data_IF_243242261281
#
_entry.id   IF_243242261281
#
_cell.length_a   1.000
_cell.length_b   1.000
_cell.length_c   1.000
_cell.angle_alpha   90.00
_cell.angle_beta   90.00
_cell.angle_gamma   90.00
#
_symmetry.space_group_name_H-M   'P 1'
#
loop_
_entity.id
_entity.type
_entity.pdbx_description
1 polymer ?
#
# COMPACT_ATOMS: atom_id res chain seq x y z
N UNK A 1 11.09 -0.99 15.17
CA UNK A 1 9.44 -1.54 15.00
C UNK A 1 9.24 -2.19 13.95
N UNK A 2 8.42 -3.67 14.00
CA UNK A 2 8.24 -4.60 13.38
C UNK A 2 7.11 -4.56 12.25
N UNK A 3 6.94 -3.60 11.31
CA UNK A 3 6.23 -3.84 10.56
C UNK A 3 5.93 -4.33 9.24
N UNK A 4 4.61 -4.55 8.79
CA UNK A 4 5.08 -4.99 7.07
C UNK A 4 3.77 -4.20 6.67
N UNK A 5 3.59 -3.85 5.17
CA UNK A 5 2.87 -3.58 4.16
C UNK A 5 2.34 -4.55 3.24
N UNK A 6 1.21 -5.18 3.53
CA UNK A 6 0.34 -6.56 2.48
C UNK A 6 -0.31 -4.97 1.37
N UNK A 7 0.28 -5.19 0.11
CA UNK A 7 -0.60 -4.95 -0.73
C UNK A 7 -1.26 -5.89 -1.29
N UNK A 8 -2.59 -5.99 -1.45
CA UNK A 8 -3.91 -6.74 -2.50
C UNK A 8 -3.90 -6.15 -3.70
N UNK A 9 -2.76 -5.83 -5.20
CA UNK A 9 -2.88 -5.08 -5.63
C UNK A 9 -3.61 -5.76 -6.74
N UNK A 10 -4.67 -6.66 -6.70
CA UNK A 10 -5.78 -7.46 -7.35
C UNK A 10 -6.94 -6.25 -7.38
N UNK A 11 -7.21 -5.20 -6.47
CA UNK A 11 -7.81 -4.49 -6.10
C UNK A 11 -7.74 -2.97 -6.27
N UNK A 12 -6.35 -2.47 -6.34
CA UNK A 12 -6.29 -1.42 -6.86
C UNK A 12 -6.60 -0.55 -8.00
N UNK A 13 -7.26 0.42 -7.64
CA UNK A 13 -7.46 1.36 -8.97
C UNK A 13 -7.19 2.45 -9.55
N UNK A 14 -6.16 2.23 -8.63
CA UNK A 14 -5.11 3.39 -9.43
C UNK A 14 -5.30 5.08 -9.17
N UNK A 15 -5.99 5.65 -7.66
CA UNK A 15 -6.70 6.58 -7.27
C UNK A 15 -5.88 7.62 -7.29
N UNK A 16 -4.50 7.15 -6.51
CA UNK A 16 -3.60 7.61 -5.94
C UNK A 16 -4.22 8.52 -4.94
N UNK A 17 -5.03 7.73 -3.76
CA UNK A 17 -5.52 8.53 -2.94
C UNK A 17 -4.88 8.17 -1.87
N UNK A 18 -3.93 6.95 -1.38
CA UNK A 18 -2.97 6.32 -0.53
C UNK A 18 -1.61 7.72 -0.74
N UNK A 19 -1.30 8.42 -1.54
CA UNK A 19 -0.09 9.02 -1.95
C UNK A 19 -0.47 10.12 -1.57
N UNK A 20 -1.77 10.71 -1.89
CA UNK A 20 -2.01 12.26 -1.27
C UNK A 20 -2.08 11.92 0.32
N UNK A 21 -3.05 11.18 0.71
CA UNK A 21 -2.74 11.30 2.32
C UNK A 21 -1.90 10.89 3.35
N UNK A 22 -0.51 10.38 2.63
CA UNK A 22 0.42 9.94 2.70
C UNK A 22 1.63 11.32 2.65
N UNK A 23 1.15 11.88 1.79
CA UNK A 23 1.86 13.23 1.79
C UNK A 23 1.29 14.97 2.35
N UNK A 24 0.03 14.36 2.73
CA UNK A 24 -0.80 15.47 3.98
C UNK A 24 -0.52 15.19 5.61
N UNK A 25 -0.74 13.96 5.81
CA UNK A 25 -0.13 13.38 7.19
C UNK A 25 1.57 14.10 7.54
N UNK A 26 1.94 13.93 6.73
CA UNK A 26 3.41 14.08 7.05
C UNK A 26 4.11 15.46 6.19
N UNK A 27 2.97 16.19 5.81
CA UNK A 27 3.32 17.53 5.14
C UNK A 27 4.83 17.41 4.14
N UNK A 28 4.53 16.62 3.12
CA UNK A 28 5.53 16.47 2.08
C UNK A 28 4.76 16.93 0.78
N UNK A 29 6.70 17.67 0.46
CA UNK A 29 5.71 18.32 -1.20
C UNK A 29 5.42 16.91 -2.06
N UNK A 30 4.89 17.38 -2.92
CA UNK A 30 4.44 16.75 -4.20
C UNK A 30 5.43 15.78 -4.92
N UNK A 31 5.54 14.16 -4.98
CA UNK A 31 6.60 13.56 -5.59
C UNK A 31 7.40 12.80 -4.46
N UNK A 32 7.36 13.40 -2.98
CA UNK A 32 8.30 12.96 -2.21
C UNK A 32 6.35 12.58 -1.06
N UNK A 33 6.45 11.05 -1.81
CA UNK A 33 5.56 10.25 -0.73
C UNK A 33 6.07 8.98 -0.33
N UNK A 34 5.86 8.35 0.77
CA UNK A 34 6.05 6.80 1.21
C UNK A 34 5.34 5.71 0.89
N UNK A 35 4.36 6.38 0.00
CA UNK A 35 3.84 5.12 -1.21
C UNK A 35 3.72 5.57 -2.40
N UNK A 36 3.71 5.08 -3.29
CA UNK A 36 3.68 5.40 -4.52
C UNK A 36 2.98 4.63 -5.56
N UNK A 37 1.82 4.84 -6.36
CA UNK A 37 1.05 3.94 -6.96
C UNK A 37 1.99 3.70 -8.78
N UNK A 38 2.35 2.24 -9.38
CA UNK A 38 2.74 2.29 -10.09
C UNK A 38 1.54 1.95 -11.46
N UNK A 39 2.05 1.95 -12.48
CA UNK A 39 0.83 1.67 -13.31
C UNK A 39 1.82 0.09 -14.36
N UNK A 40 1.91 -0.82 -14.49
CA UNK A 40 2.25 -1.77 -14.93
C UNK A 40 0.76 -2.06 -16.40
N UNK A 41 1.52 -2.04 -17.93
CA UNK A 41 1.29 -2.08 -18.66
C UNK A 41 1.73 -3.72 -19.12
N UNK A 42 0.68 -4.57 -19.46
CA UNK A 42 1.71 -5.98 -20.10
C UNK A 42 0.96 -6.08 -21.52
N UNK A 43 1.12 -6.35 -22.65
CA UNK A 43 0.67 -6.83 -23.66
C UNK A 43 0.57 -8.38 -24.01
N UNK A 44 -0.73 -8.58 -24.51
CA UNK A 44 -1.06 -10.72 -24.46
C UNK A 44 -1.32 -10.28 -26.08
N UNK A 45 -0.62 -10.46 -27.47
CA UNK A 45 -1.25 -10.79 -28.44
C UNK A 45 -1.79 -8.98 -28.44
N UNK A 46 -3.07 -9.27 -28.73
CA UNK A 46 -4.34 -8.22 -28.93
C UNK A 46 -4.67 -8.04 -28.18
N UNK A 47 -4.59 -8.57 -26.75
CA UNK A 47 -5.00 -7.93 -25.31
C UNK A 47 -4.23 -7.15 -24.51
N UNK A 48 -4.39 -6.30 -23.92
CA UNK A 48 -3.99 -5.41 -22.45
C UNK A 48 -4.18 -5.59 -21.50
N UNK A 49 -3.39 -5.60 -20.74
CA UNK A 49 -3.91 -5.56 -19.13
C UNK A 49 -3.24 -4.49 -18.52
N UNK A 50 -3.56 -3.90 -17.77
CA UNK A 50 -3.11 -3.00 -16.83
C UNK A 50 -3.34 -3.20 -15.32
N UNK A 51 -2.06 -2.81 -14.98
CA UNK A 51 -2.44 -3.33 -13.34
C UNK A 51 -1.47 -2.38 -11.98
N UNK A 52 -2.22 -2.35 -10.94
CA UNK A 52 -1.66 -0.82 -10.31
C UNK A 52 -0.97 -1.48 -9.26
N UNK A 53 0.43 -0.93 -8.83
CA UNK A 53 1.30 -1.74 -8.02
C UNK A 53 1.39 -0.46 -7.01
N UNK A 54 0.64 -0.01 -5.74
CA UNK A 54 1.04 0.72 -4.58
C UNK A 54 2.08 0.11 -3.79
N UNK A 55 3.25 0.86 -3.92
CA UNK A 55 4.52 0.37 -3.36
C UNK A 55 5.26 1.27 -2.73
N UNK A 56 5.69 0.86 -1.33
CA UNK A 56 6.47 1.67 -0.38
C UNK A 56 7.55 2.18 -0.95
N UNK A 57 7.98 3.44 -0.32
CA UNK A 57 9.55 4.28 -0.79
C UNK A 57 10.45 4.55 0.54
N UNK A 58 11.02 4.99 0.62
CA UNK A 58 11.95 4.56 1.58
C UNK A 58 11.71 5.95 2.63
N UNK A 59 10.94 6.87 2.35
CA UNK A 59 10.09 7.93 2.92
C UNK A 59 9.12 7.32 4.10
N UNK A 60 8.70 6.08 3.69
CA UNK A 60 7.46 5.41 4.45
C UNK A 60 8.14 5.00 6.20
N UNK A 61 7.28 5.55 6.83
CA UNK A 61 7.62 5.10 8.67
C UNK A 61 6.71 4.09 8.87
N UNK A 62 5.96 3.21 8.12
CA UNK A 62 4.65 2.85 8.13
C UNK A 62 3.82 3.42 9.28
N UNK A 63 3.55 4.62 9.23
CA UNK A 63 2.91 5.47 10.00
C UNK A 63 2.99 4.95 11.20
N UNK A 64 3.81 4.41 12.17
CA UNK A 64 4.26 3.97 13.77
C UNK A 64 3.43 4.89 14.45
N UNK A 65 3.62 6.87 14.29
CA UNK A 65 3.09 7.56 15.10
C UNK A 65 1.44 7.24 15.22
N UNK A 66 0.60 6.84 14.25
CA UNK A 66 -0.94 6.61 13.91
C UNK A 66 -0.69 5.65 14.79
N UNK A 67 -0.06 4.52 14.49
CA UNK A 67 -0.41 3.26 15.06
C UNK A 67 -0.50 3.26 16.67
N UNK A 68 0.37 4.10 16.78
CA UNK A 68 0.86 4.11 18.74
C UNK A 68 -0.55 5.22 19.01
N UNK A 69 -1.22 5.04 18.60
CA UNK A 69 -2.43 6.28 18.90
C UNK A 69 -3.96 5.64 18.50
N UNK A 70 -3.48 4.45 18.12
CA UNK A 70 -5.00 3.36 17.59
C UNK A 70 -5.47 3.79 16.11
N UNK A 71 -4.81 4.67 15.71
CA UNK A 71 -4.99 5.10 14.30
C UNK A 71 -4.63 3.84 13.45
N UNK A 72 -5.33 3.98 11.89
CA UNK A 72 -4.47 3.55 11.00
C UNK A 72 -3.26 4.15 10.13
N UNK A 73 -2.50 3.71 9.49
CA UNK A 73 -1.78 4.44 8.47
C UNK A 73 -2.78 5.35 7.94
N UNK A 74 -2.42 6.43 7.26
CA UNK A 74 -3.00 7.12 6.74
C UNK A 74 -3.52 6.97 5.29
N UNK A 75 -2.44 6.09 4.63
CA UNK A 75 -2.68 5.30 3.16
C UNK A 75 -3.42 4.46 3.40
N UNK A 76 -3.49 3.80 4.29
CA UNK A 76 -5.04 2.59 4.44
C UNK A 76 -5.93 2.90 4.82
N UNK A 77 -5.97 3.77 6.04
CA UNK A 77 -7.09 5.19 6.05
C UNK A 77 -8.22 5.36 4.80
N UNK A 78 -7.10 5.50 4.21
CA UNK A 78 -7.78 6.39 2.53
C UNK A 78 -8.11 5.27 1.52
N UNK A 79 -7.96 4.54 1.51
CA UNK A 79 -7.51 3.53 0.09
C UNK A 79 -9.66 3.10 0.67
N UNK A 80 -10.55 3.22 -0.49
CA UNK A 80 -11.32 3.52 -1.02
C UNK A 80 -11.38 2.12 -1.43
N UNK A 81 -10.70 1.19 -1.67
CA UNK A 81 -10.36 -0.57 -2.20
C UNK A 81 -10.00 -1.11 -1.37
N UNK A 82 -9.53 -0.61 -0.02
CA UNK A 82 -9.22 -1.68 0.96
C UNK A 82 -7.84 -2.67 0.43
N UNK A 83 -7.06 -2.27 -0.40
CA UNK A 83 -6.34 -2.96 -0.99
C UNK A 83 -5.44 -3.05 -0.16
N UNK A 84 -5.07 -2.13 0.94
CA UNK A 84 -3.47 -1.80 1.86
C UNK A 84 -3.55 -1.99 3.51
N UNK A 85 -2.89 -2.90 3.64
CA UNK A 85 -3.00 -3.13 4.96
C UNK A 85 -1.23 -3.05 5.55
N UNK A 86 -1.08 -2.71 6.93
CA UNK A 86 -0.02 -2.87 7.84
C UNK A 86 -0.43 -3.65 9.02
N UNK A 87 0.62 -4.54 9.15
CA UNK A 87 0.65 -5.33 10.15
C UNK A 87 1.66 -5.70 10.92
N UNK A 88 1.83 -6.20 11.96
CA UNK A 88 2.65 -6.41 12.54
C UNK A 88 3.72 -7.85 11.86
N UNK A 89 4.85 -8.00 11.88
CA UNK A 89 5.78 -9.36 11.09
C UNK A 89 5.43 -10.33 11.54
N UNK A 90 5.33 -10.47 12.71
CA UNK A 90 4.78 -11.82 13.32
C UNK A 90 3.51 -12.44 13.40
N UNK A 91 2.85 -11.19 12.62
CA UNK A 91 1.08 -11.79 12.56
C UNK A 91 1.47 -12.17 10.77
N UNK A 92 2.24 -11.93 9.90
CA UNK A 92 2.14 -12.10 8.58
C UNK A 92 1.67 -13.75 7.94
N UNK A 93 2.37 -14.68 9.14
CA UNK A 93 1.97 -16.00 8.27
C UNK A 93 0.08 -16.40 8.83
N UNK A 94 -0.06 -15.66 9.79
CA UNK A 94 -1.79 -15.97 9.80
C UNK A 94 -2.38 -15.19 8.96
N UNK A 95 -2.26 -13.96 8.53
CA UNK A 95 -2.74 -12.88 7.43
C UNK A 95 -2.74 -13.58 6.31
N UNK A 96 -1.03 -13.74 5.79
CA UNK A 96 -0.97 -14.48 4.75
C UNK A 96 -1.97 -16.04 4.16
N UNK A 97 -2.51 -17.00 5.00
CA UNK A 97 -3.26 -18.38 5.07
C UNK A 97 -4.39 -18.19 4.53
N UNK A 98 -5.34 -16.68 4.56
CA UNK A 98 -6.65 -16.80 3.94
C UNK A 98 -5.88 -15.71 2.88
N UNK A 99 -5.33 -15.28 2.03
CA UNK A 99 -5.18 -14.48 0.84
C UNK A 99 -4.68 -15.55 0.17
N UNK A 100 -5.81 -15.07 -1.23
CA UNK A 100 -5.94 -15.84 -2.44
C UNK A 100 -5.59 -14.46 -3.22
N UNK A 101 -5.02 -14.65 -4.82
CA UNK A 101 -4.43 -13.51 -5.51
C UNK A 101 -2.89 -13.41 -5.47
N UNK A 102 -2.65 -11.81 -6.05
CA UNK A 102 -1.79 -11.31 -6.15
C UNK A 102 -1.17 -10.34 -5.28
N UNK A 103 -0.31 -10.35 -4.16
CA UNK A 103 0.43 -9.84 -2.72
C UNK A 103 1.32 -9.46 -3.10
N UNK A 104 1.70 -8.10 -2.28
CA UNK A 104 3.23 -7.40 -2.57
C UNK A 104 3.41 -7.41 -1.15
N UNK A 105 4.44 -7.29 -0.60
CA UNK A 105 4.98 -7.73 0.54
C UNK A 105 6.06 -6.72 0.99
N UNK A 106 6.20 -5.71 1.77
CA UNK A 106 7.14 -4.89 2.00
C UNK A 106 7.75 -4.69 3.26
N UNK A 107 8.81 -5.06 4.01
CA UNK A 107 9.52 -5.50 5.27
C UNK A 107 9.44 -4.35 5.21
#
# INVERSE_FOLDING_TARGET
MNYALLVDYNYCTGCHACEIACNQEYQRPLGQSGIRVFELTTAHGSRCSIEFLPTRTDLCNFCAGRIGKGKKPACVHHCLSACLEVVDRRELPDRLRGIQGKQMIFL
#
